data_IF_776620049285
#
_entry.id   IF_776620049285
#
_cell.length_a   1.000
_cell.length_b   1.000
_cell.length_c   1.000
_cell.angle_alpha   90.00
_cell.angle_beta   90.00
_cell.angle_gamma   90.00
#
_symmetry.space_group_name_H-M   'P 1'
#
loop_
_entity.id
_entity.type
_entity.pdbx_description
1 polymer ?
#
# COMPACT_ATOMS: atom_id res chain seq x y z
N UNK A 1 -17.64 17.86 -0.28
CA UNK A 1 -16.26 18.05 0.28
C UNK A 1 -15.76 19.53 -1.00
N UNK A 2 -15.35 20.60 -0.37
CA UNK A 2 -15.10 21.90 -0.68
C UNK A 2 -14.05 21.58 -1.79
N UNK A 3 -13.31 22.18 -2.89
CA UNK A 3 -12.35 21.74 -3.35
C UNK A 3 -10.97 21.95 -2.58
N UNK A 4 -10.87 23.20 -1.79
CA UNK A 4 -9.81 23.48 -0.88
C UNK A 4 -9.70 22.25 0.40
N UNK A 5 -10.60 22.05 0.44
CA UNK A 5 -10.55 20.50 1.64
C UNK A 5 -10.04 19.56 1.13
N UNK A 6 -10.08 19.22 -0.02
CA UNK A 6 -9.60 18.06 -1.10
C UNK A 6 -8.37 17.92 -1.56
N UNK A 7 -7.70 19.12 -1.59
CA UNK A 7 -6.45 20.03 -2.05
C UNK A 7 -5.42 19.62 -0.56
N UNK A 8 -6.24 20.55 0.79
CA UNK A 8 -5.41 20.22 1.39
C UNK A 8 -5.36 18.65 2.17
N UNK A 9 -6.48 17.89 2.41
CA UNK A 9 -5.83 16.08 2.11
C UNK A 9 -5.28 15.66 1.49
N UNK A 10 -5.19 15.80 -0.03
CA UNK A 10 -4.21 15.12 -0.81
C UNK A 10 -3.03 15.39 -0.02
N UNK A 11 -2.83 17.06 -0.22
CA UNK A 11 -1.06 17.23 -0.13
C UNK A 11 -0.51 16.88 1.06
N UNK A 12 -1.53 17.24 2.00
CA UNK A 12 -0.81 16.62 3.33
C UNK A 12 -0.77 15.10 3.87
N UNK A 13 -1.66 14.42 2.95
CA UNK A 13 -1.40 12.86 3.00
C UNK A 13 -0.08 12.11 2.53
N UNK A 14 -0.15 13.08 1.09
CA UNK A 14 1.24 13.23 0.47
C UNK A 14 2.81 13.57 1.14
N UNK A 15 2.87 14.73 1.07
CA UNK A 15 3.91 15.12 2.11
C UNK A 15 4.05 14.07 3.23
N UNK A 16 3.08 13.93 4.09
CA UNK A 16 3.03 12.67 5.65
C UNK A 16 3.67 11.59 5.24
N UNK A 17 3.16 10.90 3.84
CA UNK A 17 3.56 9.96 3.15
C UNK A 17 5.24 9.48 3.07
N UNK A 18 5.32 10.74 1.95
CA UNK A 18 6.83 10.56 1.57
C UNK A 18 7.84 10.97 2.82
N UNK A 19 7.40 12.15 3.83
CA UNK A 19 8.28 11.83 5.13
C UNK A 19 8.50 10.75 5.96
N UNK A 20 7.15 9.96 5.62
CA UNK A 20 7.48 8.63 6.69
C UNK A 20 8.39 7.70 5.10
N UNK A 21 8.34 7.65 3.97
CA UNK A 21 9.32 6.82 3.48
C UNK A 21 10.64 7.23 3.99
N UNK A 22 10.94 8.47 4.07
CA UNK A 22 11.97 8.91 3.31
C UNK A 22 12.91 8.98 5.19
N UNK A 23 11.99 8.78 6.16
CA UNK A 23 12.89 8.25 7.84
C UNK A 23 12.57 6.86 7.68
N UNK A 24 12.05 6.37 7.04
CA UNK A 24 12.43 4.81 6.93
C UNK A 24 13.33 4.50 6.61
N UNK A 25 13.61 5.01 5.40
CA UNK A 25 15.03 4.73 4.21
C UNK A 25 15.93 5.23 5.73
N UNK A 26 16.27 6.33 5.86
CA UNK A 26 17.10 6.99 6.49
C UNK A 26 17.73 6.15 7.81
N UNK A 27 16.45 5.33 8.82
CA UNK A 27 16.67 4.44 10.02
C UNK A 27 17.20 3.20 9.21
N UNK A 28 16.85 2.82 7.89
CA UNK A 28 17.51 1.64 7.37
C UNK A 28 19.25 1.73 6.68
N UNK A 29 19.21 2.58 6.19
CA UNK A 29 20.56 3.24 5.63
C UNK A 29 21.77 3.32 6.30
N UNK A 30 21.67 4.52 7.56
CA UNK A 30 22.20 5.16 8.39
C UNK A 30 21.55 5.61 10.00
N UNK A 31 21.07 4.22 10.34
CA UNK A 31 20.52 4.35 11.75
C UNK A 31 21.13 5.40 12.17
N UNK A 32 22.97 5.35 12.91
CA UNK A 32 23.57 6.10 13.50
C UNK A 32 23.58 7.76 12.87
N UNK A 33 23.75 8.07 12.09
CA UNK A 33 23.15 9.63 11.53
C UNK A 33 21.83 9.84 11.78
N UNK A 34 20.68 9.17 11.82
CA UNK A 34 19.49 9.62 11.95
C UNK A 34 19.09 9.86 13.95
N UNK A 35 19.77 8.90 14.82
CA UNK A 35 19.45 8.48 15.74
C UNK A 35 20.70 9.93 16.40
N UNK A 36 22.30 10.62 15.76
CA UNK A 36 22.24 11.89 16.21
C UNK A 36 21.98 13.05 16.04
N UNK A 37 21.17 12.96 14.66
CA UNK A 37 20.39 13.95 14.19
C UNK A 37 18.91 14.21 15.23
N UNK A 38 18.14 13.42 15.77
CA UNK A 38 17.11 13.36 17.04
C UNK A 38 17.82 13.31 18.07
N UNK A 39 19.18 13.13 18.37
CA UNK A 39 19.61 13.69 19.62
C UNK A 39 19.54 12.32 21.03
N UNK A 40 19.85 10.79 20.82
CA UNK A 40 19.45 9.98 21.15
C UNK A 40 20.56 8.67 21.05
N UNK A 41 20.89 8.28 21.74
CA UNK A 41 21.64 6.89 21.78
C UNK A 41 21.30 6.22 20.62
N UNK A 42 22.23 5.75 19.57
CA UNK A 42 22.08 4.60 18.44
C UNK A 42 21.73 3.15 18.96
N UNK A 43 20.11 3.20 19.19
CA UNK A 43 20.10 1.34 18.73
C UNK A 43 20.32 0.79 17.37
N UNK A 44 20.75 0.41 16.81
CA UNK A 44 20.63 -0.24 15.59
C UNK A 44 19.75 -1.33 14.68
N UNK A 45 19.53 -2.27 16.08
CA UNK A 45 18.39 -3.06 15.43
C UNK A 45 16.75 -2.33 15.88
N UNK A 46 16.91 -1.71 16.42
CA UNK A 46 15.24 -0.70 17.32
C UNK A 46 15.50 -0.12 16.00
N UNK A 47 16.40 0.47 15.57
CA UNK A 47 16.02 1.66 14.55
C UNK A 47 15.86 1.08 12.95
N UNK A 48 16.43 -0.29 12.67
CA UNK A 48 15.97 -0.94 11.56
C UNK A 48 14.35 -1.12 11.59
N UNK A 49 13.83 -1.70 12.36
CA UNK A 49 12.26 -1.49 13.25
C UNK A 49 11.59 -0.72 12.76
N UNK A 50 11.78 0.61 12.94
CA UNK A 50 11.16 1.98 13.19
C UNK A 50 11.52 2.05 12.00
N UNK A 51 12.59 2.14 11.24
CA UNK A 51 12.36 2.21 9.61
C UNK A 51 11.65 1.14 9.07
N UNK A 52 11.64 0.35 8.86
CA UNK A 52 10.51 -0.88 8.53
C UNK A 52 9.07 -0.58 8.60
N UNK A 53 8.57 0.46 10.04
CA UNK A 53 7.06 0.75 10.12
C UNK A 53 7.02 1.91 9.39
N UNK A 54 7.82 2.85 9.76
CA UNK A 54 7.91 4.61 9.01
C UNK A 54 7.67 4.17 7.34
N UNK A 55 8.26 2.98 6.67
CA UNK A 55 8.18 2.50 5.21
C UNK A 55 6.90 2.21 4.82
N UNK A 56 6.29 1.30 6.17
CA UNK A 56 5.00 0.79 5.64
C UNK A 56 3.83 1.60 5.69
N UNK A 57 3.72 2.67 6.76
CA UNK A 57 2.95 3.82 7.24
C UNK A 57 2.93 4.88 5.84
N UNK A 58 3.94 5.04 5.48
CA UNK A 58 4.40 5.69 4.28
C UNK A 58 3.92 5.10 3.25
N UNK A 59 4.27 4.05 2.81
CA UNK A 59 3.36 3.23 1.56
C UNK A 59 2.00 3.37 1.71
N UNK A 60 1.45 2.90 3.11
CA UNK A 60 0.02 2.83 2.97
C UNK A 60 -0.76 4.10 3.45
N UNK A 61 0.08 5.51 3.17
CA UNK A 61 -0.66 6.83 3.22
C UNK A 61 -0.30 6.85 1.37
N UNK A 62 0.68 6.70 1.11
CA UNK A 62 0.62 6.91 -0.76
C UNK A 62 -0.29 6.31 -1.48
N UNK A 63 -0.61 5.00 -1.10
CA UNK A 63 -1.47 4.38 -1.88
C UNK A 63 -3.10 4.56 -1.34
N UNK A 64 -3.27 5.29 -0.36
CA UNK A 64 -4.64 5.63 -0.14
C UNK A 64 -4.70 6.90 -0.64
N UNK A 65 -3.97 7.65 -1.24
CA UNK A 65 -4.02 8.78 -2.75
C UNK A 65 -4.83 7.55 -3.77
N UNK A 66 -4.30 6.33 -4.12
CA UNK A 66 -4.39 5.71 -5.57
C UNK A 66 -5.80 4.17 -5.35
N UNK A 67 -5.37 3.98 -3.96
CA UNK A 67 -6.63 3.47 -4.18
C UNK A 67 -7.86 3.55 -2.96
N UNK A 68 -9.27 2.88 -3.15
CA UNK A 68 -10.48 3.21 -2.80
C UNK A 68 -10.26 2.04 -1.90
N UNK A 69 -10.12 1.17 -1.77
CA UNK A 69 -10.33 -0.07 -0.57
C UNK A 69 -9.34 -0.29 0.65
N UNK A 70 -9.89 0.12 1.51
CA UNK A 70 -9.42 0.49 2.48
C UNK A 70 -8.65 -0.75 3.31
N UNK A 71 -8.98 -2.24 2.86
CA UNK A 71 -8.66 -2.94 3.51
C UNK A 71 -7.25 -3.72 2.68
N UNK A 72 -7.48 -3.71 1.20
CA UNK A 72 -6.34 -3.45 0.05
C UNK A 72 -5.01 -2.89 0.63
N UNK A 73 -5.25 -1.53 0.73
CA UNK A 73 -4.40 -0.40 0.98
C UNK A 73 -3.71 -0.93 2.23
N UNK A 74 -4.29 -1.21 3.41
CA UNK A 74 -3.84 -1.35 4.94
C UNK A 74 -2.91 -2.65 4.88
N UNK A 75 -3.50 -3.40 3.75
CA UNK A 75 -2.39 -4.82 3.80
C UNK A 75 -1.12 -4.61 2.98
N UNK A 76 -1.28 -3.98 1.81
CA UNK A 76 -0.35 -3.85 1.11
C UNK A 76 0.98 -2.88 1.79
N UNK A 77 0.69 -2.07 2.84
CA UNK A 77 1.21 -1.25 3.57
C UNK A 77 2.10 -1.73 4.40
N UNK A 78 1.11 -2.57 4.99
CA UNK A 78 1.49 -3.59 6.12
C UNK A 78 2.45 -5.06 6.06
N UNK A 79 2.35 -5.09 4.50
CA UNK A 79 2.62 -6.32 3.83
C UNK A 79 4.76 -5.63 3.58
N UNK A 80 4.49 -4.38 3.51
CA UNK A 80 6.07 -3.47 3.48
C UNK A 80 6.52 -3.57 5.04
N UNK A 81 5.67 -3.24 5.30
CA UNK A 81 6.64 -3.32 7.05
C UNK A 81 7.30 -4.25 7.59
N UNK A 82 5.84 -5.58 7.49
CA UNK A 82 6.22 -6.77 8.21
C UNK A 82 7.44 -7.65 7.45
N UNK A 83 7.18 -7.01 5.97
CA UNK A 83 8.64 -7.86 5.44
C UNK A 83 9.90 -7.16 5.39
N UNK A 84 9.90 -6.02 5.30
CA UNK A 84 11.31 -5.19 5.56
C UNK A 84 11.61 -5.77 7.46
N UNK A 85 10.71 -5.65 8.25
CA UNK A 85 11.05 -6.05 9.69
C UNK A 85 11.24 -7.57 9.54
N UNK A 86 10.64 -8.49 9.24
CA UNK A 86 11.23 -9.71 8.90
C UNK A 86 12.97 -9.90 8.26
N UNK A 87 12.89 -8.83 7.06
CA UNK A 87 14.34 -8.85 6.40
C UNK A 87 15.53 -8.53 7.90
N UNK A 88 15.04 -7.29 8.76
CA UNK A 88 15.70 -6.76 10.01
C UNK A 88 15.81 -7.97 10.86
N UNK A 89 14.85 -8.81 11.47
CA UNK A 89 15.35 -9.35 12.44
C UNK A 89 15.80 -10.99 11.66
N UNK A 90 16.60 -11.08 10.73
CA UNK A 90 17.35 -11.61 9.66
C UNK A 90 18.72 -11.39 9.93
N UNK A 91 18.83 -10.36 9.59
CA UNK A 91 19.80 -9.56 9.17
C UNK A 91 20.76 -9.15 10.83
N UNK A 92 19.93 -8.49 11.54
CA UNK A 92 20.89 -8.31 12.89
C UNK A 92 20.66 -9.28 13.61
N UNK A 93 20.08 -10.66 13.76
CA UNK A 93 20.45 -11.49 14.47
C UNK A 93 21.80 -11.44 15.75
N UNK A 94 22.76 -10.96 15.08
CA UNK A 94 23.69 -10.35 15.95
C UNK A 94 23.68 -9.05 17.01
N UNK A 95 22.64 -8.37 16.46
CA UNK A 95 22.37 -6.81 17.27
C UNK A 95 21.02 -7.37 18.20
N UNK A 96 20.19 -8.03 17.77
CA UNK A 96 18.96 -8.24 18.44
C UNK A 96 18.14 -9.28 18.29
N UNK A 97 16.99 -9.34 19.06
CA UNK A 97 16.24 -10.31 18.36
C UNK A 97 16.27 -11.91 18.94
N UNK A 98 15.54 -12.99 17.62
CA UNK A 98 16.01 -14.15 18.05
C UNK A 98 15.48 -15.31 16.58
N UNK A 99 16.15 -15.91 16.16
CA UNK A 99 15.40 -16.85 14.84
C UNK A 99 13.93 -17.29 15.01
N UNK A 100 13.37 -17.70 16.21
CA UNK A 100 12.04 -17.37 16.12
C UNK A 100 11.15 -16.20 15.73
N UNK A 101 11.60 -15.15 16.51
CA UNK A 101 10.77 -14.27 16.22
C UNK A 101 10.86 -13.94 14.49
N UNK A 102 12.21 -14.25 13.60
CA UNK A 102 11.91 -14.20 12.61
C UNK A 102 11.16 -15.08 11.66
N UNK A 103 11.23 -16.72 12.31
CA UNK A 103 10.28 -17.00 11.66
C UNK A 103 8.92 -17.00 11.70
N UNK A 104 8.14 -16.57 12.70
CA UNK A 104 7.30 -15.53 13.21
C UNK A 104 6.61 -14.97 12.36
N UNK A 105 7.38 -13.57 11.72
CA UNK A 105 7.04 -12.24 10.96
C UNK A 105 7.16 -13.30 9.81
N UNK A 106 8.12 -14.21 9.13
CA UNK A 106 7.83 -14.87 7.84
C UNK A 106 6.61 -15.47 7.68
N UNK A 107 6.32 -16.37 8.60
CA UNK A 107 4.92 -16.90 8.34
C UNK A 107 3.86 -15.72 8.29
N UNK A 108 4.26 -14.43 9.05
CA UNK A 108 3.20 -13.54 8.64
C UNK A 108 3.01 -13.05 7.63
N UNK A 109 4.70 -12.50 7.16
CA UNK A 109 4.34 -11.73 5.71
C UNK A 109 3.65 -12.98 4.70
N UNK A 110 3.92 -14.06 4.76
CA UNK A 110 3.05 -14.96 3.94
C UNK A 110 1.61 -14.97 3.82
N UNK A 111 0.87 -14.87 5.40
CA UNK A 111 -0.30 -15.06 5.69
C UNK A 111 -0.78 -13.87 4.85
N UNK A 112 -0.43 -12.29 5.36
CA UNK A 112 -0.60 -10.97 4.71
C UNK A 112 -0.73 -10.92 3.29
N UNK A 113 0.58 -11.58 2.48
CA UNK A 113 0.20 -11.78 1.14
C UNK A 113 -0.52 -12.61 0.48
N UNK A 114 -1.28 -13.49 0.90
CA UNK A 114 -2.11 -14.27 0.97
C UNK A 114 -3.26 -13.71 0.92
N UNK A 115 -3.93 -12.76 2.32
CA UNK A 115 -4.85 -12.03 2.33
C UNK A 115 -5.17 -11.17 1.46
N UNK A 116 -4.19 -10.34 1.55
CA UNK A 116 -4.11 -9.46 -0.29
C UNK A 116 -4.72 -10.08 -1.72
N UNK A 117 -4.04 -11.17 -1.61
CA UNK A 117 -4.00 -11.45 -3.18
C UNK A 117 -5.72 -11.90 -2.99
N UNK A 118 -6.01 -12.69 -1.88
CA UNK A 118 -7.80 -13.16 -1.72
C UNK A 118 -8.32 -11.60 -1.90
N UNK A 119 -7.94 -10.66 -1.01
CA UNK A 119 -8.81 -9.25 -1.58
C UNK A 119 -8.56 -8.81 -2.60
N UNK A 120 -7.70 -9.10 -3.51
CA UNK A 120 -7.83 -8.16 -4.89
C UNK A 120 -8.41 -9.21 -5.78
N UNK A 121 -8.47 -10.34 -5.39
CA UNK A 121 -9.92 -11.42 -6.25
C UNK A 121 -11.17 -11.07 -6.18
N UNK A 122 -11.53 -10.71 -4.55
CA UNK A 122 -12.66 -10.22 -4.23
C UNK A 122 -12.87 -9.20 -5.00
N UNK A 123 -12.20 -8.25 -5.27
CA UNK A 123 -12.31 -6.99 -5.79
C UNK A 123 -12.38 -7.04 -7.43
N UNK A 124 -11.84 -8.29 -8.00
CA UNK A 124 -11.80 -8.50 -9.38
C UNK A 124 -10.39 -7.54 -9.90
N UNK A 125 -9.91 -7.23 -9.16
CA UNK A 125 -8.58 -6.76 -9.46
C UNK A 125 -8.70 -4.83 -9.29
N UNK A 126 -9.90 -4.32 -9.35
CA UNK A 126 -9.89 -2.76 -9.45
C UNK A 126 -9.58 -2.63 -7.87
N UNK A 127 -9.07 -1.49 -7.64
CA UNK A 127 -8.32 -0.97 -6.73
C UNK A 127 -9.26 0.75 -6.90
N UNK A 128 -9.03 1.07 -7.91
CA UNK A 128 -9.78 2.62 -7.53
C UNK A 128 -11.47 2.75 -7.56
N UNK A 129 -11.87 4.19 -7.43
CA UNK A 129 -13.07 4.19 -7.41
C UNK A 129 -13.83 3.78 -8.45
N UNK A 130 -15.11 3.61 -8.42
CA UNK A 130 -16.08 3.18 -9.46
C UNK A 130 -17.20 3.36 -8.88
N UNK A 131 -18.12 4.49 -9.96
CA UNK A 131 -18.94 4.68 -10.10
C UNK A 131 -20.30 3.82 -9.89
N UNK A 132 -21.62 3.97 -8.87
CA UNK A 132 -22.35 3.18 -8.87
C UNK A 132 -23.17 2.95 -10.28
N UNK A 133 -23.35 1.56 -10.47
CA UNK A 133 -24.48 1.25 -11.50
C UNK A 133 -26.00 2.11 -11.09
N UNK A 134 -26.40 1.87 -11.85
CA UNK A 134 -27.81 2.75 -11.69
C UNK A 134 -28.78 1.36 -11.79
N UNK A 135 -28.39 0.44 -12.18
CA UNK A 135 -29.18 -1.03 -12.60
C UNK A 135 -27.96 -1.88 -11.49
N UNK A 136 -28.82 -2.45 -10.05
CA UNK A 136 -28.25 -3.79 -9.93
C UNK A 136 -27.41 -5.27 -10.67
N UNK A 137 -28.42 -5.18 -12.08
CA UNK A 137 -27.97 -6.21 -13.38
C UNK A 137 -26.48 -5.58 -13.50
N UNK A 138 -26.15 -4.65 -13.46
CA UNK A 138 -25.04 -3.97 -14.34
C UNK A 138 -23.80 -3.67 -13.35
N UNK A 139 -23.96 -3.88 -12.01
CA UNK A 139 -23.08 -4.01 -10.70
C UNK A 139 -21.96 -4.31 -10.90
N UNK A 140 -21.98 -5.56 -11.44
CA UNK A 140 -20.46 -6.64 -11.81
C UNK A 140 -19.82 -6.03 -13.02
N UNK A 141 -20.19 -5.39 -13.88
CA UNK A 141 -19.85 -4.81 -15.34
C UNK A 141 -18.91 -3.63 -14.88
N UNK A 142 -19.73 -2.96 -13.84
CA UNK A 142 -18.51 -1.41 -13.74
C UNK A 142 -17.36 -1.49 -13.12
N UNK A 143 -16.63 -2.98 -12.62
CA UNK A 143 -15.56 -3.14 -12.35
C UNK A 143 -14.62 -3.47 -13.23
N UNK A 144 -15.44 -3.91 -14.64
CA UNK A 144 -14.84 -4.10 -16.01
C UNK A 144 -13.76 -2.95 -16.70
N UNK A 145 -12.46 -3.29 -16.73
CA UNK A 145 -11.42 -2.03 -17.70
C UNK A 145 -12.04 -2.61 -18.69
N UNK A 146 -12.32 -3.27 -19.48
CA UNK A 146 -12.46 -3.71 -20.70
C UNK A 146 -14.66 -3.46 -21.19
N UNK A 147 -14.89 -2.45 -22.06
CA UNK A 147 -15.84 -2.27 -22.48
C UNK A 147 -15.72 -2.61 -24.03
N UNK A 148 -15.92 -3.47 -24.77
CA UNK A 148 -17.02 -3.46 -26.43
C UNK A 148 -17.85 -2.92 -26.46
N UNK A 149 -17.81 -1.53 -27.06
CA UNK A 149 -18.96 -0.49 -27.22
C UNK A 149 -19.34 -0.82 -28.78
N UNK A 150 -20.12 -1.56 -29.34
CA UNK A 150 -20.69 -2.11 -30.52
C UNK A 150 -22.12 -0.57 -30.64
N UNK A 151 -22.04 -0.18 -31.94
CA UNK A 151 -23.12 1.01 -32.52
C UNK A 151 -23.49 0.18 -33.69
N UNK A 152 -25.10 0.60 -33.60
CA UNK A 152 -25.84 0.85 -35.13
C UNK A 152 -25.79 2.02 -35.69
N UNK A 153 -25.34 1.69 -37.05
CA UNK A 153 -25.83 2.55 -38.31
C UNK A 153 -27.76 2.67 -38.32
N UNK A 154 -28.20 3.49 -38.82
CA UNK A 154 -29.36 3.97 -39.38
C UNK A 154 -29.73 2.72 -40.40
N UNK A 155 -28.91 1.88 -40.60
CA UNK A 155 -29.70 0.77 -41.95
C UNK A 155 -29.42 -0.55 -40.65
N UNK A 156 -28.80 -0.55 -39.02
CA UNK A 156 -29.67 -1.81 -38.64
C UNK A 156 -27.26 -2.75 -38.58
N UNK A 157 -26.81 -1.82 -39.40
CA UNK A 157 -25.15 -2.46 -39.85
C UNK A 157 -24.49 -2.31 -38.18
N UNK A 158 -23.68 -3.09 -37.67
CA UNK A 158 -22.92 -2.50 -36.24
C UNK A 158 -21.78 -1.99 -36.87
N UNK A 159 -21.60 -0.48 -36.24
CA UNK A 159 -20.30 0.38 -36.41
C UNK A 159 -19.60 -0.23 -35.11
N UNK A 160 -18.57 -0.64 -35.21
CA UNK A 160 -17.59 -1.04 -34.39
C UNK A 160 -16.83 0.03 -34.08
N UNK A 161 -16.80 0.71 -32.65
CA UNK A 161 -16.04 2.17 -32.01
C UNK A 161 -14.64 1.13 -32.38
N UNK A 162 -14.24 1.60 -33.45
CA UNK A 162 -12.63 1.36 -33.53
C UNK A 162 -12.00 2.43 -32.30
#
# INVERSE_FOLDING_TARGET
MSKVARIYLVTLTALVGLANVAIGIWCLADPGSFARFVGFEAHEHFLHDLGAFQLGLGVTLLLALIWSDALATALAGFIVANGVHTVNHVVDLNLGGSPAQAWVLGVVSVALVAAFVLRLRQLGYVLGSVGTATDPRLAAFVRQKTVRLTTFRKDGTPAAAR
#
